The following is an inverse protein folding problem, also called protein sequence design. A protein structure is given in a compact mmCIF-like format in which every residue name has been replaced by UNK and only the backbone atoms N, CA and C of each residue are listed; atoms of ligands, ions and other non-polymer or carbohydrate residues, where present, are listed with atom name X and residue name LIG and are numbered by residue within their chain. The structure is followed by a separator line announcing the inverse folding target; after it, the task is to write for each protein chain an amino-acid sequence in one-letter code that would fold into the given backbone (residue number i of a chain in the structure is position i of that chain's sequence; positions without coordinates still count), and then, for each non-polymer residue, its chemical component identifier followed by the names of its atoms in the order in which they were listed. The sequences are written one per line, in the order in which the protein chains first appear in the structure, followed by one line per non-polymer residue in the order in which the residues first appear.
data_IF_090918912596
#
_entry.id   IF_090918912596
#
_cell.length_a   1.000
_cell.length_b   1.000
_cell.length_c   1.000
_cell.angle_alpha   90.00
_cell.angle_beta   90.00
_cell.angle_gamma   90.00
#
_symmetry.space_group_name_H-M   'P 1'
#
loop_
_entity.id
_entity.type
_entity.pdbx_description
1 polymer ?
#
# COMPACT_ATOMS: atom_id res chain seq x y z
N UNK A 1 21.67 0.60 16.02
CA UNK A 1 20.15 -0.35 15.97
C UNK A 1 18.92 -0.89 15.10
N UNK A 2 18.42 -2.28 15.84
CA UNK A 2 17.61 -2.37 14.58
C UNK A 2 15.98 -2.12 14.76
N UNK A 3 15.57 -1.87 13.34
CA UNK A 3 13.69 -1.67 13.22
C UNK A 3 13.48 -2.34 12.88
N UNK A 4 11.99 -2.76 13.01
CA UNK A 4 10.93 -3.74 12.81
C UNK A 4 10.07 -3.39 11.96
N UNK A 5 9.70 -3.27 11.11
CA UNK A 5 8.86 -2.69 9.57
C UNK A 5 7.92 -3.56 9.44
N UNK A 6 6.62 -3.56 9.47
CA UNK A 6 5.62 -4.28 9.00
C UNK A 6 4.83 -3.17 8.11
N UNK A 7 5.12 -4.12 6.30
CA UNK A 7 4.13 -3.60 5.71
C UNK A 7 2.81 -4.54 5.09
N UNK A 8 1.77 -3.50 5.11
CA UNK A 8 0.31 -4.46 5.17
C UNK A 8 -0.10 -3.49 3.71
N UNK A 9 -0.54 -4.58 2.95
CA UNK A 9 -0.37 -4.55 1.43
C UNK A 9 -2.28 -4.40 1.57
N UNK A 10 -2.48 -3.97 0.54
CA UNK A 10 -3.92 -3.18 -0.23
C UNK A 10 -4.98 -3.73 0.51
N UNK A 11 -5.58 -2.88 1.93
CA UNK A 11 -6.88 -3.09 2.65
C UNK A 11 -8.16 -3.15 1.70
N UNK A 12 -8.78 -3.83 1.39
CA UNK A 12 -10.23 -4.00 1.01
C UNK A 12 -11.24 -4.34 1.62
N UNK A 13 -11.85 -2.83 1.77
CA UNK A 13 -13.15 -2.84 2.15
C UNK A 13 -13.38 -2.45 3.95
N UNK A 14 -14.29 -2.08 4.58
CA UNK A 14 -14.45 -2.00 6.00
C UNK A 14 -14.39 -2.66 6.82
N UNK A 15 -14.54 -4.20 6.15
CA UNK A 15 -14.65 -5.58 7.15
C UNK A 15 -13.14 -5.64 7.40
N UNK A 16 -12.18 -5.44 6.37
CA UNK A 16 -10.82 -5.29 6.55
C UNK A 16 -10.13 -4.33 7.05
N UNK A 17 -11.16 -3.69 7.96
CA UNK A 17 -10.66 -2.52 8.33
C UNK A 17 -10.15 -2.58 9.81
N UNK A 18 -12.21 -3.51 10.04
CA UNK A 18 -12.17 -3.85 11.71
C UNK A 18 -11.27 -5.41 11.62
N UNK A 19 -11.13 -6.35 10.45
CA UNK A 19 -10.05 -7.49 11.54
C UNK A 19 -8.60 -7.08 11.45
N UNK A 20 -8.23 -5.47 10.59
CA UNK A 20 -7.02 -5.23 11.35
C UNK A 20 -6.91 -4.43 12.74
N UNK A 21 -7.79 -3.64 12.84
CA UNK A 21 -8.37 -3.02 14.16
C UNK A 21 -7.97 -3.59 15.33
N UNK A 22 -8.35 -4.86 15.01
CA UNK A 22 -8.52 -6.19 16.28
C UNK A 22 -7.14 -6.82 16.11
N UNK A 23 -6.56 -7.40 15.13
CA UNK A 23 -5.21 -8.01 15.47
C UNK A 23 -3.91 -7.05 15.21
N UNK A 24 -4.14 -5.90 14.99
CA UNK A 24 -3.06 -5.76 14.91
C UNK A 24 -2.08 -5.09 15.97
N UNK A 25 -2.73 -4.84 16.84
CA UNK A 25 -1.68 -4.14 18.48
C UNK A 25 -1.08 -5.45 19.03
N UNK A 26 -2.08 -7.02 18.35
CA UNK A 26 -1.53 -8.17 18.60
C UNK A 26 -0.28 -8.55 18.18
N UNK A 27 -0.55 -8.44 16.87
CA UNK A 27 0.83 -8.85 16.13
C UNK A 27 1.89 -7.76 16.52
N UNK A 28 1.85 -6.32 16.45
CA UNK A 28 2.63 -5.21 16.35
C UNK A 28 3.19 -6.15 17.93
N UNK A 29 3.17 -5.99 19.49
CA UNK A 29 3.81 -6.43 20.25
C UNK A 29 3.98 -7.69 20.10
N UNK A 30 3.80 -8.67 19.77
CA UNK A 30 4.04 -10.22 19.40
C UNK A 30 5.56 -10.51 18.15
N UNK A 31 5.52 -9.22 17.80
CA UNK A 31 6.56 -9.41 16.26
C UNK A 31 7.17 -8.24 16.81
N UNK A 32 7.53 -7.44 18.23
CA UNK A 32 8.04 -6.36 18.20
C UNK A 32 8.39 -5.05 17.43
N UNK A 33 7.13 -4.91 16.70
CA UNK A 33 6.50 -3.75 15.26
C UNK A 33 7.24 -2.75 15.91
N UNK A 34 8.05 -1.90 14.84
CA UNK A 34 7.95 -0.25 15.42
C UNK A 34 7.75 0.42 14.49
N UNK A 35 7.74 0.05 13.08
CA UNK A 35 6.85 0.90 12.13
C UNK A 35 5.97 -0.11 11.31
N UNK A 36 4.30 0.95 11.56
CA UNK A 36 3.56 -0.45 10.30
C UNK A 36 3.55 0.82 9.30
N UNK A 37 3.08 0.51 8.30
CA UNK A 37 2.79 0.82 7.19
C UNK A 37 1.71 0.01 6.43
N UNK A 38 0.99 1.06 5.96
CA UNK A 38 -0.46 0.44 5.53
C UNK A 38 -1.14 1.04 4.15
N UNK A 39 -1.27 0.21 2.93
CA UNK A 39 -1.78 0.60 2.29
C UNK A 39 -3.35 0.39 2.10
N UNK A 40 -4.21 1.80 2.37
CA UNK A 40 -5.73 1.56 2.16
C UNK A 40 -6.49 2.25 1.23
N UNK A 41 -6.01 2.17 0.26
CA UNK A 41 -7.02 2.94 -1.13
C UNK A 41 -8.37 2.47 -1.25
N UNK A 42 -8.04 1.17 -1.20
CA UNK A 42 -9.36 0.13 -1.25
C UNK A 42 -10.28 -0.14 0.50
N UNK A 43 -9.98 0.63 0.81
CA UNK A 43 -10.60 0.27 2.47
C UNK A 43 -11.97 0.98 2.40
N UNK A 44 -12.75 1.48 1.44
CA UNK A 44 -13.41 1.90 1.59
C UNK A 44 -14.75 1.62 0.58
N UNK A 45 -15.49 1.35 0.08
CA UNK A 45 -16.62 1.45 -0.97
C UNK A 45 -17.96 2.68 -0.92
N UNK A 46 -17.20 3.60 -1.43
CA UNK A 46 -17.82 4.71 -1.68
C UNK A 46 -18.73 5.03 -2.86
N UNK A 47 -18.88 4.19 -3.73
CA UNK A 47 -19.85 4.39 -4.87
C UNK A 47 -19.74 2.90 -5.50
N UNK A 48 -21.09 2.36 -5.98
CA UNK A 48 -22.06 1.50 -6.43
C UNK A 48 -21.35 0.84 -7.77
N UNK A 49 -19.77 1.83 -8.20
CA UNK A 49 -19.38 0.87 -9.88
C UNK A 49 -17.77 0.38 -9.63
N UNK A 50 -17.38 -0.42 -9.75
CA UNK A 50 -16.23 -1.16 -9.96
C UNK A 50 -15.08 -0.21 -10.65
N UNK A 51 -15.28 0.64 -10.79
CA UNK A 51 -14.20 1.62 -11.75
C UNK A 51 -13.70 2.77 -11.32
N UNK A 52 -14.67 3.00 -10.30
CA UNK A 52 -15.21 4.50 -9.40
C UNK A 52 -15.68 4.30 -7.86
N UNK A 53 -14.88 4.22 -6.46
CA UNK A 53 -15.79 3.80 -5.83
C UNK A 53 -14.96 3.02 -4.66
N UNK A 54 -14.04 2.77 -4.72
CA UNK A 54 -13.32 2.27 -3.94
C UNK A 54 -12.46 3.52 -2.72
N UNK A 55 -11.18 4.11 -2.78
CA UNK A 55 -10.79 5.17 -1.56
C UNK A 55 -10.57 4.49 -0.22
N UNK A 56 -10.39 6.18 0.31
CA UNK A 56 -10.96 6.09 1.89
C UNK A 56 -11.41 6.80 2.74
N UNK A 57 -12.51 6.72 3.34
CA UNK A 57 -13.11 7.96 4.48
C UNK A 57 -12.29 8.21 5.57
N UNK A 58 -12.25 9.33 5.87
CA UNK A 58 -11.72 9.55 7.56
C UNK A 58 -11.85 8.96 8.40
N UNK A 59 -13.15 8.14 9.03
CA UNK A 59 -13.26 7.29 9.66
C UNK A 59 -12.73 6.13 9.89
N UNK A 60 -12.65 5.76 8.68
CA UNK A 60 -11.82 4.39 8.37
C UNK A 60 -10.16 4.55 8.83
N UNK A 61 -10.01 5.48 7.91
CA UNK A 61 -8.29 6.18 8.42
C UNK A 61 -8.05 6.43 9.56
N UNK A 62 -8.87 7.06 10.37
CA UNK A 62 -8.46 7.20 12.12
C UNK A 62 -8.87 5.72 12.95
N UNK A 63 -9.24 4.87 12.32
CA UNK A 63 -9.80 3.39 12.71
C UNK A 63 -8.46 3.09 12.73
N UNK A 64 -8.16 2.82 11.06
CA UNK A 64 -6.50 2.24 11.35
C UNK A 64 -5.24 2.69 12.13
N UNK A 65 -5.19 4.31 11.66
CA UNK A 65 -4.53 4.97 12.77
C UNK A 65 -4.23 4.79 14.41
N UNK A 66 -5.49 4.55 14.84
CA UNK A 66 -5.92 3.94 16.43
C UNK A 66 -5.74 2.95 16.51
N UNK A 67 -5.44 1.87 15.15
CA UNK A 67 -5.20 0.65 15.77
C UNK A 67 -3.43 0.24 15.96
N UNK A 68 -3.12 1.32 15.34
CA UNK A 68 -1.30 0.98 15.57
C UNK A 68 -0.86 1.75 14.01
N UNK A 69 -1.48 2.14 13.25
CA UNK A 69 -1.15 2.15 11.98
C UNK A 69 -0.29 3.20 12.04
N UNK A 70 1.21 3.35 11.59
CA UNK A 70 2.11 5.17 12.09
C UNK A 70 1.97 5.69 10.24
N UNK A 71 2.01 5.07 9.36
CA UNK A 71 1.51 5.84 7.91
C UNK A 71 0.55 4.37 6.95
N UNK A 72 -0.85 5.85 6.65
CA UNK A 72 -1.14 5.38 5.28
C UNK A 72 -0.93 5.30 4.10
N UNK A 73 -0.44 4.53 2.77
CA UNK A 73 -0.43 5.15 1.84
C UNK A 73 -1.10 4.64 0.80
N UNK A 74 -1.63 5.26 -0.27
CA UNK A 74 -2.56 4.96 -1.33
C UNK A 74 -1.65 4.80 -2.95
N UNK A 75 -3.24 4.63 -3.74
CA UNK A 75 -2.78 4.45 -4.97
C UNK A 75 -3.49 5.16 -6.45
N UNK A 76 -4.06 4.20 -7.39
CA UNK A 76 -4.66 4.63 -8.32
C UNK A 76 -6.49 5.19 -7.72
N UNK A 77 -6.82 4.73 -6.42
CA UNK A 77 -8.19 4.99 -5.88
C UNK A 77 -8.52 6.14 -5.06
N UNK A 78 -6.87 6.64 -4.32
CA UNK A 78 -6.75 7.43 -3.65
C UNK A 78 -7.46 8.51 -3.67
N UNK A 79 -7.78 9.37 -4.61
CA UNK A 79 -8.81 10.25 -4.68
C UNK A 79 -10.22 9.85 -5.46
N UNK A 80 -10.48 8.09 -5.03
CA UNK A 80 -12.15 8.31 -5.41
C UNK A 80 -12.49 8.81 -3.83
N UNK A 81 -14.13 8.56 -3.90
CA UNK A 81 -15.18 9.13 -3.30
C UNK A 81 -14.72 10.87 -2.42
N UNK A 82 -16.12 10.90 -2.06
CA UNK A 82 -16.57 12.68 -1.70
C UNK A 82 -15.29 12.73 -0.28
N UNK A 83 -14.73 12.00 0.49
CA UNK A 83 -13.53 12.86 1.38
C UNK A 83 -12.19 12.86 0.88
N UNK A 84 -11.67 12.26 -0.39
CA UNK A 84 -10.48 12.10 -0.55
C UNK A 84 -9.92 13.46 -0.32
N UNK A 85 -10.48 14.79 -0.36
CA UNK A 85 -9.18 15.64 0.00
C UNK A 85 -9.31 16.09 1.82
N UNK A 86 -9.72 16.07 2.18
CA UNK A 86 -9.86 15.71 3.85
C UNK A 86 -9.04 14.46 4.38
N UNK A 87 -8.86 13.11 3.86
CA UNK A 87 -8.70 12.28 3.99
C UNK A 87 -6.76 12.48 3.76
N UNK A 88 -6.63 13.12 2.09
CA UNK A 88 -5.43 13.50 2.17
C UNK A 88 -4.59 14.84 2.84
N UNK A 89 -5.40 15.28 3.42
CA UNK A 89 -4.94 16.37 4.44
C UNK A 89 -4.03 16.13 5.41
N UNK A 90 -4.50 14.76 6.27
CA UNK A 90 -4.02 14.01 7.01
C UNK A 90 -2.84 13.70 6.85
N UNK A 91 -1.87 14.15 8.26
CA UNK A 91 -0.29 14.20 8.05
C UNK A 91 -0.10 12.58 7.82
N UNK A 92 -0.38 11.77 8.03
CA UNK A 92 -0.22 10.33 8.25
C UNK A 92 -0.59 9.52 6.99
N UNK A 93 -1.08 10.09 5.96
CA UNK A 93 -1.63 9.67 4.66
C UNK A 93 -0.89 10.50 3.84
N UNK A 94 -0.52 9.72 3.07
CA UNK A 94 -0.01 9.81 1.61
C UNK A 94 -0.35 8.63 0.58
N UNK A 95 0.09 10.00 -0.26
CA UNK A 95 -0.40 10.05 -2.13
C UNK A 95 0.52 9.21 -3.06
N UNK A 96 0.58 8.46 -3.97
CA UNK A 96 1.99 8.49 -4.55
C UNK A 96 2.69 9.91 -5.06
N UNK A 97 3.81 10.39 -4.63
CA UNK A 97 4.79 11.20 -4.82
C UNK A 97 4.73 11.93 -5.96
N UNK A 98 4.97 11.08 -7.37
CA UNK A 98 4.94 11.43 -8.27
C UNK A 98 4.01 11.69 -9.24
N UNK A 99 3.51 12.71 -8.25
CA UNK A 99 2.19 13.19 -9.30
C UNK A 99 2.81 14.58 -9.37
N UNK A 100 1.96 15.60 -10.83
CA UNK A 100 2.33 16.66 -10.58
C UNK A 100 1.86 17.55 -9.76
N UNK A 101 2.61 18.91 -9.49
CA UNK A 101 2.37 20.04 -8.38
C UNK A 101 0.43 20.23 -8.55
N UNK A 102 -0.15 20.97 -7.73
CA UNK A 102 -1.46 21.49 -7.18
C UNK A 102 -2.01 19.93 -6.72
N UNK A 103 -1.76 18.54 -6.36
CA UNK A 103 -2.69 17.71 -6.11
C UNK A 103 -2.58 17.20 -5.18
N UNK A 104 -3.59 17.46 -4.30
CA UNK A 104 -4.08 17.28 -2.96
C UNK A 104 -3.10 16.47 -2.44
N UNK A 105 -2.82 16.37 -0.57
CA UNK A 105 -1.74 15.53 -0.08
C UNK A 105 -0.29 15.70 -0.71
N UNK A 106 0.14 14.63 0.36
CA UNK A 106 1.84 14.46 0.39
C UNK A 106 2.16 12.81 -0.06
N UNK A 107 3.50 12.97 -0.49
CA UNK A 107 3.79 11.39 -0.86
C UNK A 107 5.37 11.22 -0.16
N UNK A 108 5.48 11.50 1.08
CA UNK A 108 6.34 11.53 1.78
C UNK A 108 5.96 11.90 3.33
N UNK A 109 6.49 11.19 4.23
CA UNK A 109 6.23 11.18 5.69
C UNK A 109 7.55 10.42 6.21
N UNK A 110 8.27 11.45 6.81
CA UNK A 110 9.21 11.07 7.70
C UNK A 110 8.82 11.48 9.66
N UNK A 111 9.41 10.04 10.19
CA UNK A 111 8.97 9.83 11.85
C UNK A 111 10.04 9.53 12.46
N UNK A 112 9.56 9.63 13.84
CA UNK A 112 10.65 8.96 14.94
C UNK A 112 10.48 7.83 15.45
N UNK A 113 11.46 6.82 15.03
CA UNK A 113 11.19 6.00 15.63
C UNK A 113 12.43 5.21 16.34
N UNK A 114 11.90 4.97 17.95
CA UNK A 114 12.78 4.34 18.62
C UNK A 114 14.61 5.19 18.76
N UNK A 115 14.17 6.90 18.31
CA UNK A 115 15.75 7.57 18.55
C UNK A 115 16.16 7.66 16.97
N UNK A 116 15.47 6.60 15.80
CA UNK A 116 16.00 6.94 14.39
C UNK A 116 14.93 7.19 13.74
N UNK A 117 15.35 7.78 12.75
CA UNK A 117 14.80 8.68 11.59
C UNK A 117 14.21 7.47 10.80
N UNK A 118 12.94 7.44 10.42
CA UNK A 118 12.05 6.50 9.31
C UNK A 118 11.26 7.43 8.31
N UNK A 119 12.12 7.51 6.73
CA UNK A 119 10.98 7.76 5.86
C UNK A 119 10.10 7.10 5.06
N UNK A 120 9.14 7.44 4.89
CA UNK A 120 8.43 6.30 3.84
C UNK A 120 8.00 7.08 3.11
N UNK A 121 7.92 6.32 1.69
CA UNK A 121 7.88 7.27 -0.02
C UNK A 121 6.62 6.54 -0.42
N UNK A 122 5.62 6.77 -0.85
CA UNK A 122 4.68 6.29 -1.65
C UNK A 122 4.87 6.48 -3.03
N UNK A 123 5.28 5.85 -3.91
CA UNK A 123 5.33 6.21 -5.44
C UNK A 123 4.14 5.39 -6.27
N UNK A 124 4.09 5.98 -7.35
CA UNK A 124 2.91 5.27 -8.80
C UNK A 124 3.58 4.77 -9.34
N UNK A 125 3.19 3.59 -10.19
CA UNK A 125 3.59 3.30 -11.91
C UNK A 125 2.45 4.40 -13.01
N UNK A 126 2.99 4.73 -13.53
CA UNK A 126 2.60 4.64 -14.80
C UNK A 126 1.11 4.14 -15.11
N UNK A 127 1.63 2.96 -15.35
CA UNK A 127 0.97 1.81 -15.85
C UNK A 127 -0.60 1.00 -14.68
N UNK A 128 -0.33 2.11 -13.77
CA UNK A 128 -1.97 1.78 -12.65
C UNK A 128 -2.33 2.03 -12.90
N UNK A 129 -3.24 3.20 -14.06
CA UNK A 129 -4.69 3.62 -14.13
C UNK A 129 -4.51 4.76 -13.29
N UNK A 130 -2.92 5.28 -13.40
CA UNK A 130 -2.81 6.81 -13.16
C UNK A 130 -2.12 7.60 -14.11
N UNK A 131 -2.88 7.66 -15.48
CA UNK A 131 -1.77 8.78 -16.47
C UNK A 131 -1.75 9.94 -16.06
N UNK A 132 -1.64 10.55 -14.87
CA UNK A 132 -0.80 11.82 -14.63
C UNK A 132 0.18 11.55 -13.76
N UNK A 133 0.80 10.16 -13.33
CA UNK A 133 1.65 10.00 -12.83
C UNK A 133 3.24 10.06 -13.44
N UNK A 134 4.50 10.98 -12.62
CA UNK A 134 5.43 11.72 -13.85
C UNK A 134 6.36 9.34 -13.70
N UNK A 135 7.65 10.34 -14.42
CA UNK A 135 8.59 8.67 -14.01
C UNK A 135 8.71 8.71 -12.53
N UNK A 136 8.77 7.95 -12.06
CA UNK A 136 8.59 7.00 -10.53
C UNK A 136 10.56 7.84 -10.18
N UNK A 137 11.40 7.15 -10.90
CA UNK A 137 12.74 7.14 -10.59
C UNK A 137 13.34 8.89 -10.57
N UNK A 138 12.55 9.21 -11.63
CA UNK A 138 13.22 11.06 -11.82
C UNK A 138 12.54 11.62 -10.36
N UNK A 139 11.04 11.49 -9.82
CA UNK A 139 10.87 12.31 -8.70
C UNK A 139 11.66 11.54 -7.76
N UNK A 140 11.29 10.75 -7.58
CA UNK A 140 12.64 10.29 -6.56
C UNK A 140 13.96 10.60 -6.26
N UNK A 141 14.53 11.10 -6.85
CA UNK A 141 15.81 12.29 -7.12
C UNK A 141 15.25 13.24 -6.49
N UNK A 142 14.63 13.96 -6.58
CA UNK A 142 14.16 15.07 -6.01
C UNK A 142 13.74 15.11 -4.33
N UNK A 143 13.48 13.60 -4.04
CA UNK A 143 13.07 13.39 -2.52
C UNK A 143 13.82 13.92 -1.39
N UNK A 144 14.01 14.89 -0.20
CA UNK A 144 14.82 14.77 0.79
C UNK A 144 14.74 13.94 2.00
N UNK A 145 14.43 12.52 1.20
CA UNK A 145 14.21 11.30 2.33
C UNK A 145 16.01 11.35 3.22
N UNK A 146 15.37 10.48 4.85
CA UNK A 146 16.06 10.82 5.98
C UNK A 146 15.83 9.79 6.58
N UNK A 147 16.88 8.97 7.01
CA UNK A 147 16.94 7.93 7.98
C UNK A 147 17.10 6.61 7.33
N UNK A 148 16.52 5.28 7.92
CA UNK A 148 15.71 4.38 7.17
C UNK A 148 14.24 5.42 6.35
N UNK A 149 14.67 4.14 4.68
CA UNK A 149 13.61 4.38 3.69
C UNK A 149 12.93 3.47 3.59
N UNK A 150 11.83 3.44 3.44
CA UNK A 150 10.82 2.47 2.97
C UNK A 150 9.93 3.23 1.89
N UNK A 151 10.23 2.32 0.59
CA UNK A 151 9.39 2.70 -0.53
C UNK A 151 7.86 1.79 -0.62
N UNK A 152 6.98 2.31 -0.38
CA UNK A 152 4.99 1.43 -0.83
C UNK A 152 5.65 1.86 -2.67
N UNK A 153 5.25 0.89 -3.46
CA UNK A 153 5.56 1.29 -4.99
C UNK A 153 4.28 0.68 -5.57
N UNK A 154 2.72 1.71 -6.01
CA UNK A 154 2.34 1.25 -6.21
C UNK A 154 1.62 1.11 -7.67
N UNK A 155 2.00 -0.35 -8.12
CA UNK A 155 1.26 -0.36 -10.01
C UNK A 155 1.15 -1.52 -10.53
N UNK A 156 0.87 -1.62 -11.23
CA UNK A 156 0.92 -2.99 -12.33
C UNK A 156 2.03 -3.93 -12.74
N UNK A 157 2.87 -3.20 -12.58
CA UNK A 157 3.87 -3.67 -14.06
C UNK A 157 5.10 -4.40 -12.93
N UNK A 158 5.70 -5.70 -12.48
CA UNK A 158 6.57 -6.47 -11.92
C UNK A 158 7.94 -5.83 -12.42
N UNK A 159 8.14 -5.19 -13.46
CA UNK A 159 9.18 -5.19 -14.02
C UNK A 159 9.28 -4.10 -13.71
N UNK A 160 9.09 -2.84 -13.47
CA UNK A 160 8.97 -1.39 -12.99
C UNK A 160 9.21 -1.24 -11.71
N UNK A 161 8.33 -2.49 -10.89
CA UNK A 161 9.24 -2.34 -9.25
C UNK A 161 10.38 -2.85 -9.32
N UNK A 162 10.76 -4.00 -10.15
CA UNK A 162 12.46 -4.25 -10.08
C UNK A 162 13.51 -3.43 -10.30
N UNK A 163 13.32 -2.82 -11.73
CA UNK A 163 14.03 -1.97 -12.32
C UNK A 163 13.96 -0.49 -11.00
N UNK A 164 12.82 -0.45 -10.79
CA UNK A 164 13.63 0.93 -9.79
C UNK A 164 14.09 0.46 -8.30
N UNK A 165 13.46 -0.97 -7.79
CA UNK A 165 14.61 -1.58 -6.53
C UNK A 165 15.83 -1.40 -6.97
N UNK A 166 16.23 -2.14 -8.41
CA UNK A 166 17.62 -2.22 -8.73
C UNK A 166 18.29 -0.63 -8.72
N UNK A 167 17.60 0.18 -9.51
CA UNK A 167 18.25 1.73 -9.19
C UNK A 167 18.11 2.32 -8.37
N UNK A 168 17.84 1.81 -6.90
CA UNK A 168 17.86 2.59 -5.81
C UNK A 168 18.27 1.60 -4.62
N UNK A 169 18.71 0.47 -5.20
CA UNK A 169 19.69 -0.76 -4.12
C UNK A 169 20.92 0.12 -3.45
N UNK A 170 20.84 -0.32 -2.44
CA UNK A 170 21.59 0.26 -0.62
C UNK A 170 21.39 1.34 -0.37
N UNK A 171 20.24 2.23 -1.12
CA UNK A 171 19.86 3.53 -0.61
C UNK A 171 18.31 3.63 -0.41
N UNK A 172 17.43 2.61 -0.50
CA UNK A 172 16.37 2.45 0.16
C UNK A 172 17.04 0.97 1.39
N UNK A 173 15.97 0.74 2.53
CA UNK A 173 15.75 -0.65 2.94
C UNK A 173 15.02 -1.13 2.29
N UNK A 174 13.82 -0.86 1.69
CA UNK A 174 13.00 -1.88 1.12
C UNK A 174 12.37 -0.88 -0.27
N UNK A 175 12.04 -1.60 -1.13
CA UNK A 175 10.94 -1.40 -2.02
C UNK A 175 9.59 -2.31 -1.88
N UNK A 176 8.71 -2.22 -1.36
CA UNK A 176 7.03 -2.94 -1.60
C UNK A 176 6.23 -3.00 -2.28
N UNK A 177 5.90 -3.45 -3.21
CA UNK A 177 4.97 -3.62 -4.33
C UNK A 177 3.34 -3.69 -3.51
N UNK A 178 2.64 -2.50 -4.16
CA UNK A 178 1.05 -2.73 -4.36
C UNK A 178 0.30 -2.73 -5.11
N UNK A 179 -1.22 -2.93 -5.62
CA UNK A 179 -1.80 -3.04 -6.67
C UNK A 179 -2.45 -3.94 -6.94
N UNK A 180 -1.78 -5.03 -7.19
CA UNK A 180 -2.26 -6.32 -7.73
C UNK A 180 -3.24 -7.47 -7.08
N UNK A 181 -3.28 -6.90 -5.47
CA UNK A 181 -3.67 -7.65 -4.76
C UNK A 181 -3.53 -9.10 -4.58
N UNK A 182 -2.28 -9.59 -5.36
CA UNK A 182 -2.06 -11.01 -5.70
C UNK A 182 -0.39 -11.31 -4.87
N UNK A 183 0.05 -11.92 -3.77
CA UNK A 183 1.03 -12.06 -3.08
C UNK A 183 2.15 -12.82 -3.84
N UNK A 184 3.24 -12.09 -4.02
CA UNK A 184 4.33 -12.57 -4.96
C UNK A 184 5.10 -13.97 -3.89
N UNK A 185 5.18 -14.64 -4.45
CA UNK A 185 5.54 -15.82 -3.60
C UNK A 185 7.41 -15.63 -3.39
N UNK A 186 7.99 -15.09 -4.26
CA UNK A 186 9.59 -15.12 -3.86
C UNK A 186 9.71 -13.31 -3.02
N UNK A 187 10.39 -13.14 -2.02
CA UNK A 187 10.67 -12.28 -1.19
C UNK A 187 12.44 -12.02 -1.32
N UNK A 188 12.81 -10.62 -2.29
CA UNK A 188 14.29 -10.87 -2.93
C UNK A 188 14.94 -9.64 -1.53
N UNK A 189 16.29 -9.98 -1.29
CA UNK A 189 17.08 -9.37 -0.58
C UNK A 189 18.25 -9.04 -1.52
N UNK A 190 18.43 -7.78 -2.19
CA UNK A 190 19.65 -6.93 -3.23
C UNK A 190 20.35 -7.04 -2.93
N UNK A 191 21.60 -7.22 -3.35
CA UNK A 191 22.77 -7.29 -3.34
C UNK A 191 23.71 -6.36 -2.08
N UNK A 192 22.82 -4.93 -2.23
CA UNK A 192 23.32 -4.04 -1.63
C UNK A 192 22.51 -3.40 -0.22
N UNK A 193 21.66 -4.68 -0.16
CA UNK A 193 20.64 -4.53 0.91
C UNK A 193 19.74 -4.14 0.93
N UNK A 194 18.87 -3.23 -0.03
CA UNK A 194 17.20 -3.65 0.00
C UNK A 194 16.40 -4.55 -0.44
N UNK A 195 15.76 -4.98 0.68
CA UNK A 195 14.32 -5.49 0.31
C UNK A 195 13.30 -5.62 -0.67
N UNK A 196 13.08 -6.03 -1.72
CA UNK A 196 12.21 -5.88 -2.92
C UNK A 196 11.37 -7.39 -2.84
N UNK A 197 9.43 -7.16 -2.52
CA UNK A 197 8.51 -7.56 -2.82
C UNK A 197 7.67 -7.18 -4.20
N UNK A 198 7.56 -7.63 -5.05
CA UNK A 198 6.68 -6.94 -5.97
C UNK A 198 5.35 -6.78 -6.05
N UNK A 199 4.82 -7.31 -5.07
CA UNK A 199 3.11 -7.78 -4.45
C UNK A 199 3.15 -7.72 -2.85
N UNK A 200 3.11 -7.15 -2.30
CA UNK A 200 3.10 -7.93 -0.63
C UNK A 200 1.33 -8.15 -0.42
N UNK A 201 0.36 -8.05 -1.15
CA UNK A 201 -1.05 -9.24 -1.62
C UNK A 201 -1.75 -7.94 -1.04
N UNK A 202 -3.07 -8.40 -0.78
CA UNK A 202 -3.91 -7.66 0.21
C UNK A 202 -4.12 -8.17 1.61
N UNK A 203 -5.32 -7.43 2.06
CA UNK A 203 -5.29 -7.58 3.28
C UNK A 203 -7.38 -7.40 3.61
N UNK A 204 -8.05 -8.58 3.29
CA UNK A 204 -9.31 -8.63 3.02
C UNK A 204 -10.08 -9.53 2.44
N UNK A 205 -10.96 -10.00 2.15
CA UNK A 205 -11.85 -11.22 2.05
C UNK A 205 -11.49 -12.34 1.01
N UNK A 206 -11.42 -13.53 1.07
CA UNK A 206 -10.61 -14.70 0.41
C UNK A 206 -11.57 -15.21 -0.76
N UNK A 207 -12.89 -14.92 -0.46
CA UNK A 207 -14.23 -15.62 -1.19
C UNK A 207 -13.88 -15.58 -2.71
N UNK A 208 -13.27 -14.25 -2.91
CA UNK A 208 -12.33 -14.09 -4.60
C UNK A 208 -11.60 -13.68 -4.61
N UNK A 209 -10.81 -13.55 -6.33
CA UNK A 209 -9.28 -13.01 -6.16
C UNK A 209 -9.37 -11.62 -6.42
N UNK A 210 -8.52 -11.14 -5.17
CA UNK A 210 -8.27 -9.64 -5.59
C UNK A 210 -9.07 -8.88 -4.35
N UNK A 211 -10.14 -9.29 -3.82
CA UNK A 211 -11.59 -8.91 -3.22
C UNK A 211 -12.33 -8.58 -3.56
N UNK A 212 -13.02 -8.61 -5.29
CA UNK A 212 -13.48 -8.30 -5.41
C UNK A 212 -14.55 -9.55 -6.49
N UNK A 213 -15.86 -9.06 -6.70
CA UNK A 213 -16.85 -9.74 -7.53
C UNK A 213 -16.29 -9.75 -8.93
N UNK A 214 -15.11 -10.58 -9.41
CA UNK A 214 -14.69 -10.57 -10.52
C UNK A 214 -15.26 -10.66 -12.26
N UNK A 215 -16.54 -11.01 -11.95
CA UNK A 215 -17.76 -11.21 -12.80
C UNK A 215 -17.98 -9.95 -13.63
N UNK A 216 -17.98 -8.64 -13.00
CA UNK A 216 -17.99 -7.44 -13.47
C UNK A 216 -16.92 -7.15 -14.35
N UNK A 217 -15.80 -7.94 -14.06
CA UNK A 217 -14.53 -7.53 -14.56
C UNK A 217 -14.57 -8.55 -16.08
N UNK A 218 -14.91 -9.67 -16.11
CA UNK A 218 -15.29 -10.73 -17.06
C UNK A 218 -16.17 -9.90 -17.71
N UNK A 219 -17.54 -9.79 -17.51
CA UNK A 219 -18.30 -8.93 -18.62
C UNK A 219 -17.80 -8.38 -19.21
N UNK A 220 -17.10 -6.69 -19.04
CA UNK A 220 -16.15 -6.22 -19.33
C UNK A 220 -15.54 -6.81 -20.94
N UNK A 221 -14.67 -7.92 -20.40
CA UNK A 221 -13.62 -7.79 -21.25
C UNK A 221 -15.03 -8.98 -22.43
N UNK A 222 -15.87 -9.59 -21.99
CA UNK A 222 -17.05 -9.98 -22.94
C UNK A 222 -17.69 -9.18 -23.93
N UNK A 223 -17.49 -7.82 -24.10
CA UNK A 223 -17.62 -6.50 -24.02
C UNK A 223 -19.67 -6.89 -23.56
N UNK A 224 -19.82 -7.22 -22.76
CA UNK A 224 -20.87 -6.82 -22.60
C UNK A 224 -21.28 -5.76 -21.38
N UNK A 225 -22.28 -5.04 -21.12
CA UNK A 225 -22.69 -4.01 -20.10
C UNK A 225 -22.89 -4.39 -18.85
N UNK A 226 -21.70 -3.85 -17.87
CA UNK A 226 -21.68 -4.05 -16.59
C UNK A 226 -22.81 -3.75 -15.80
N UNK A 227 -23.76 -2.99 -16.37
CA UNK A 227 -25.12 -2.52 -15.92
C UNK A 227 -26.01 -3.33 -15.60
N UNK A 228 -25.88 -4.37 -16.67
CA UNK A 228 -27.04 -5.71 -16.47
C UNK A 228 -26.50 -6.91 -14.83
N UNK A 229 -25.37 -6.73 -14.86
CA UNK A 229 -25.19 -7.50 -13.39
C UNK A 229 -25.69 -7.07 -12.23
N UNK A 230 -25.66 -7.75 -11.11
CA UNK A 230 -26.13 -7.37 -9.46
C UNK A 230 -25.27 -6.50 -9.35
N UNK A 231 -25.52 -5.01 -8.59
CA UNK A 231 -24.98 -4.59 -7.62
C UNK A 231 -23.67 -5.13 -7.40
N UNK A 232 -22.58 -4.17 -7.01
CA UNK A 232 -21.16 -4.34 -7.42
C UNK A 232 -21.14 -4.53 -5.48
N UNK A 233 -20.49 -5.86 -5.12
CA UNK A 233 -20.53 -5.71 -3.61
C UNK A 233 -19.20 -6.85 -3.50
N UNK A 234 -18.74 -6.46 -2.24
CA UNK A 234 -17.05 -6.71 -1.81
C UNK A 234 -17.63 -8.58 -1.83
N UNK A 235 -16.35 -9.16 -2.23
CA UNK A 235 -16.10 -10.30 -1.26
C UNK A 235 -16.73 -11.03 -0.66
N UNK A 236 -17.19 -12.33 -0.14
CA UNK A 236 -17.12 -12.70 1.36
C UNK A 236 -16.51 -13.56 1.52
N UNK A 237 -16.21 -13.81 3.11
CA UNK A 237 -15.53 -15.19 3.49
C UNK A 237 -14.44 -14.81 4.39
N UNK A 238 -13.35 -15.26 4.70
CA UNK A 238 -12.63 -15.57 5.69
C UNK A 238 -11.49 -14.46 5.20
N UNK A 239 -11.09 -13.57 6.23
CA UNK A 239 -9.75 -12.40 6.41
C UNK A 239 -8.68 -12.97 6.10
N UNK A 240 -7.88 -12.32 5.03
CA UNK A 240 -6.83 -12.79 4.75
C UNK A 240 -5.63 -11.46 5.46
N UNK A 241 -4.55 -11.62 5.38
CA UNK A 241 -3.54 -10.82 5.69
C UNK A 241 -2.41 -10.74 4.71
N UNK A 242 -2.33 -9.92 4.05
CA UNK A 242 -1.42 -9.86 3.02
C UNK A 242 -0.44 -8.57 3.73
N UNK A 243 1.06 -9.44 4.37
CA UNK A 243 1.89 -8.26 4.83
C UNK A 243 3.16 -8.80 4.89
N UNK A 244 4.03 -8.02 4.92
CA UNK A 244 5.87 -8.66 5.20
C UNK A 244 6.19 -7.80 6.26
N UNK A 245 6.93 -8.91 7.10
CA UNK A 245 7.81 -8.08 8.23
C UNK A 245 9.38 -8.21 7.45
N UNK A 246 9.70 -6.85 7.87
CA UNK A 246 11.68 -6.47 7.55
C UNK A 246 11.86 -6.29 9.15
N UNK A 247 13.50 -6.80 9.35
CA UNK A 247 14.09 -6.42 9.82
C UNK A 247 15.06 -5.59 9.19
N UNK A 248 15.72 -4.17 9.57
CA UNK A 248 16.50 -3.24 9.45
C UNK A 248 17.91 -2.60 10.41
N UNK A 249 18.93 -3.51 9.65
CA UNK A 249 19.98 -2.52 10.45
C UNK A 249 20.73 -1.46 9.66
N UNK A 250 21.29 -0.44 10.06
CA UNK A 250 21.96 0.07 9.68
C UNK A 250 21.34 1.06 8.22
N UNK A 251 19.99 0.79 8.44
CA UNK A 251 19.21 1.11 7.07
C UNK A 251 19.18 0.41 5.72
N UNK A 252 19.49 -0.80 5.85
CA UNK A 252 19.67 -2.39 5.47
C UNK A 252 18.33 -3.11 5.83
N UNK A 253 18.09 -3.66 5.11
CA UNK A 253 17.01 -5.12 5.40
C UNK A 253 17.74 -6.55 5.61
N UNK A 254 17.78 -6.45 6.64
CA UNK A 254 19.16 -8.26 6.85
C UNK A 254 17.57 -9.15 7.07
N UNK A 255 16.53 -9.32 7.15
CA UNK A 255 15.84 -10.12 6.97
C UNK A 255 14.18 -9.50 6.48
N UNK A 256 13.35 -10.43 5.46
CA UNK A 256 11.96 -10.61 5.46
C UNK A 256 11.59 -11.67 5.10
N UNK A 257 10.07 -11.36 5.77
CA UNK A 257 9.36 -12.77 6.28
C UNK A 257 7.68 -12.20 5.88
N UNK A 258 7.32 -13.02 5.24
CA UNK A 258 5.53 -12.89 5.14
C UNK A 258 4.63 -13.12 6.16
N UNK A 259 3.61 -12.65 6.18
CA UNK A 259 3.23 -12.68 7.82
C UNK A 259 1.61 -12.75 7.18
N UNK A 260 0.81 -14.06 8.01
CA UNK A 260 -0.04 -14.49 7.06
C UNK A 260 -1.51 -15.01 7.91
#
# INVERSE_FOLDING_TARGET
MGMNVLMVGDIVGPDAVAYLAEHLPGLRRDRDVDLVIANAENCAVTAPTPYRGFGMTVELVERLLESGVDVVTSGNHGWDGPEADAVHEHPRVLRPHNFPEGVMGKGVATLQIGGEQASVLNLGSKTAAMPRALPPYESWLGVGLRGTVVVDFHGDSAWEKMEFATAVDGRVAAVLGTHTHEPTINLHLLPWGTALVVDVGMTGPSGSPGGFPLEHFAARMRGEDPASLPPFELAKGRMTLGAVLLRIEGGKTVHIERIS
#
